data_IF_905054361817
#
_entry.id   IF_905054361817
#
_cell.length_a   1.000
_cell.length_b   1.000
_cell.length_c   1.000
_cell.angle_alpha   90.00
_cell.angle_beta   90.00
_cell.angle_gamma   90.00
#
_symmetry.space_group_name_H-M   'P 1'
#
loop_
_entity.id
_entity.type
_entity.pdbx_description
1 polymer ?
#
# COMPACT_ATOMS: atom_id res chain seq x y z
N UNK A 1 2.45 -12.18 6.38
CA UNK A 1 1.43 -10.88 6.14
C UNK A 1 -0.43 -10.90 5.97
N UNK A 2 -0.75 -11.55 7.12
CA UNK A 2 -1.93 -11.47 6.74
C UNK A 2 -2.95 -10.14 6.45
N UNK A 3 -2.96 -9.07 6.64
CA UNK A 3 -3.64 -7.99 6.54
C UNK A 3 -2.43 -6.16 6.85
N UNK A 4 -2.66 -5.98 5.68
CA UNK A 4 -1.73 -4.69 5.34
C UNK A 4 -2.39 -3.44 6.74
N UNK A 5 -1.48 -2.65 7.10
CA UNK A 5 -2.19 -1.84 8.18
C UNK A 5 -2.64 -0.14 7.12
N UNK A 6 -3.32 0.18 8.24
CA UNK A 6 -4.14 1.19 7.92
C UNK A 6 -3.27 2.43 7.16
N UNK A 7 -2.68 3.36 6.68
CA UNK A 7 -1.77 4.54 6.58
C UNK A 7 -1.95 5.49 7.45
N UNK A 8 -0.71 5.67 8.17
CA UNK A 8 -1.07 7.44 8.75
C UNK A 8 -1.10 8.19 8.35
N UNK A 9 -1.23 9.33 8.84
CA UNK A 9 -1.57 11.04 7.94
C UNK A 9 -0.56 11.51 6.92
N UNK A 10 0.64 11.08 7.02
CA UNK A 10 2.04 11.01 6.58
C UNK A 10 1.51 10.06 5.08
N UNK A 11 1.58 8.88 5.34
CA UNK A 11 1.59 8.00 4.21
C UNK A 11 0.70 8.23 3.20
N UNK A 12 -0.82 8.97 4.20
CA UNK A 12 -2.10 9.20 3.12
C UNK A 12 -1.28 10.46 2.28
N UNK A 13 -1.01 11.17 3.11
CA UNK A 13 0.13 12.43 1.94
C UNK A 13 0.97 12.13 0.55
N UNK A 14 1.74 10.71 1.21
CA UNK A 14 2.75 10.10 0.25
C UNK A 14 1.97 9.45 -0.66
N UNK A 15 1.00 8.48 -0.20
CA UNK A 15 -0.06 8.13 -1.50
C UNK A 15 -0.60 8.69 -2.33
N UNK A 16 -0.82 9.82 -1.66
CA UNK A 16 -1.89 10.98 -2.77
C UNK A 16 -0.54 11.40 -3.96
N UNK A 17 0.16 12.02 -3.56
CA UNK A 17 0.86 12.33 -4.37
C UNK A 17 1.69 11.50 -5.43
N UNK A 18 1.65 10.18 -5.09
CA UNK A 18 1.67 8.87 -6.03
C UNK A 18 0.27 8.32 -6.92
N UNK A 19 -0.79 9.65 -6.56
CA UNK A 19 -1.90 9.32 -7.43
C UNK A 19 -2.34 8.61 -6.76
N UNK A 20 -2.36 7.70 -5.80
CA UNK A 20 -3.06 6.61 -4.98
C UNK A 20 -4.19 7.55 -4.17
N UNK A 21 -5.39 6.54 -3.74
CA UNK A 21 -6.79 7.35 -2.90
C UNK A 21 -6.40 6.30 -2.05
N UNK A 22 -6.11 6.95 -0.78
CA UNK A 22 -5.43 6.27 0.63
C UNK A 22 -6.54 4.93 1.35
N UNK A 23 -7.82 5.64 0.80
CA UNK A 23 -8.85 4.91 1.74
C UNK A 23 -8.79 3.19 0.95
N UNK A 24 -8.55 3.16 -0.25
CA UNK A 24 -8.42 1.90 -1.07
C UNK A 24 -7.28 1.16 -0.83
N UNK A 25 -5.86 1.52 -0.04
CA UNK A 25 -4.80 1.07 -0.07
C UNK A 25 -4.64 0.78 1.37
N UNK A 26 -3.86 -0.22 1.94
CA UNK A 26 -2.99 -0.19 2.89
C UNK A 26 -1.66 -0.76 3.00
N UNK A 27 -0.65 -0.20 3.74
CA UNK A 27 0.80 -0.21 3.91
C UNK A 27 1.04 -1.82 4.39
N UNK A 28 2.13 -2.34 4.06
CA UNK A 28 2.53 -3.40 3.81
C UNK A 28 4.27 -3.30 4.68
N UNK A 29 5.41 -2.58 3.90
CA UNK A 29 6.25 -2.08 4.53
C UNK A 29 6.28 -0.70 4.61
N UNK A 30 7.29 0.04 5.16
CA UNK A 30 7.31 1.92 5.30
C UNK A 30 9.35 1.73 5.31
N UNK A 31 9.80 2.11 4.44
CA UNK A 31 11.38 2.24 4.37
C UNK A 31 11.60 3.67 4.07
N UNK A 32 12.89 3.93 4.57
CA UNK A 32 13.18 5.69 4.11
C UNK A 32 13.16 5.41 2.53
N UNK A 33 13.13 4.61 1.91
CA UNK A 33 13.35 4.47 0.11
C UNK A 33 12.13 4.65 -0.49
N UNK A 34 11.25 3.62 0.38
CA UNK A 34 9.85 3.40 -0.58
C UNK A 34 8.49 3.33 1.07
N UNK A 35 7.35 3.31 0.52
CA UNK A 35 5.95 3.18 0.91
C UNK A 35 5.83 1.80 0.07
N UNK A 36 5.97 0.86 1.00
CA UNK A 36 5.06 -0.66 0.30
C UNK A 36 3.50 -0.47 0.37
N UNK A 37 3.21 -0.83 -0.50
CA UNK A 37 1.25 -1.02 -0.47
C UNK A 37 0.78 -1.38 -1.25
N UNK A 38 -0.47 -2.14 -0.87
CA UNK A 38 -1.18 -3.46 -1.27
C UNK A 38 -2.84 -2.64 -1.09
N UNK A 39 -3.16 -2.99 -2.28
CA UNK A 39 -4.58 -1.97 -2.72
C UNK A 39 -5.37 -3.60 -1.64
N UNK A 40 -6.67 -2.37 -1.35
CA UNK A 40 -8.04 -3.98 -0.68
C UNK A 40 -8.53 -4.45 -1.70
N UNK A 41 -8.94 -4.04 -2.86
CA UNK A 41 -9.47 -4.98 -3.94
C UNK A 41 -8.73 -6.56 -4.11
N UNK A 42 -7.22 -6.55 -4.11
CA UNK A 42 -6.08 -7.21 -4.38
C UNK A 42 -6.06 -8.47 -2.79
N UNK A 43 -6.39 -7.57 -1.87
CA UNK A 43 -6.55 -8.88 -0.77
C UNK A 43 -8.03 -9.47 -1.05
N UNK A 44 -8.83 -9.11 -1.55
CA UNK A 44 -10.16 -9.66 -1.80
C UNK A 44 -9.96 -11.17 -2.68
N UNK A 45 -9.48 -11.04 -3.40
CA UNK A 45 -8.82 -11.66 -4.50
C UNK A 45 -8.86 -13.30 -4.52
N UNK A 46 -9.77 -14.22 -4.50
CA UNK A 46 -9.60 -15.84 -4.27
C UNK A 46 -8.58 -16.15 -5.04
N UNK A 47 -7.61 -16.93 -4.90
CA UNK A 47 -7.15 -17.74 -6.02
C UNK A 47 -5.64 -17.01 -6.84
N UNK A 48 -4.65 -16.92 -5.98
CA UNK A 48 -3.30 -16.64 -6.37
C UNK A 48 -2.47 -16.18 -5.10
N UNK A 49 -1.49 -17.31 -4.82
CA UNK A 49 -0.89 -17.36 -3.18
C UNK A 49 -0.20 -15.71 -3.20
N UNK A 50 0.54 -14.98 -4.42
CA UNK A 50 1.01 -14.33 -4.03
C UNK A 50 -0.11 -12.86 -4.48
N UNK A 51 0.17 -11.84 -3.73
CA UNK A 51 -0.95 -10.55 -3.62
C UNK A 51 0.32 -9.59 -4.54
N UNK A 52 -0.22 -8.95 -5.17
CA UNK A 52 0.17 -7.85 -6.33
C UNK A 52 0.77 -6.68 -4.93
N UNK A 53 1.95 -6.74 -4.53
CA UNK A 53 2.04 -4.95 -4.00
C UNK A 53 2.80 -4.05 -4.40
N UNK A 54 2.64 -2.92 -4.40
CA UNK A 54 3.41 -1.50 -5.24
C UNK A 54 4.03 -0.91 -4.04
N UNK A 55 5.35 -0.56 -5.09
CA UNK A 55 6.01 0.05 -3.81
C UNK A 55 6.21 1.58 -4.83
N UNK A 56 6.11 2.59 -3.60
CA UNK A 56 5.92 4.48 -3.72
C UNK A 56 7.51 4.83 -3.26
N UNK A 57 8.35 4.89 -4.48
CA UNK A 57 9.39 5.56 -4.15
C UNK A 57 9.79 7.01 -3.78
N UNK A 58 10.24 7.34 -2.79
CA UNK A 58 10.51 8.25 -2.47
C UNK A 58 11.72 9.00 -2.88
N UNK A 59 11.53 10.24 -3.24
CA UNK A 59 12.39 10.97 -4.01
C UNK A 59 13.25 11.80 -2.86
#
# INVERSE_FOLDING_TARGET
>A
MKNGKKPTLIQKKEMKLHGLQPENWLVVKDTREFLEVVSRMELKRIGTGKKRTRRLYRE
#
